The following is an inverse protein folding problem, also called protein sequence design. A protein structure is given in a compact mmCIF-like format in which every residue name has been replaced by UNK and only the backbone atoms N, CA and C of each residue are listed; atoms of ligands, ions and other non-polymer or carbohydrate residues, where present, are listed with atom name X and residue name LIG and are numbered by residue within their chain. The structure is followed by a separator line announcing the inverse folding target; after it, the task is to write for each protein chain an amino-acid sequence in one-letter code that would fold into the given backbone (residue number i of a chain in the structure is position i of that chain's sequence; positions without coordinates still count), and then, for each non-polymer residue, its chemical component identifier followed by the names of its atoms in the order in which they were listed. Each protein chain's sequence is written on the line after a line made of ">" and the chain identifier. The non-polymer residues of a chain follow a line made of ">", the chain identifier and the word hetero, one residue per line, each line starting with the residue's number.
data_IF_121394171064
#
_entry.id   IF_121394171064
#
_cell.length_a   1.000
_cell.length_b   1.000
_cell.length_c   1.000
_cell.angle_alpha   90.00
_cell.angle_beta   90.00
_cell.angle_gamma   90.00
#
_symmetry.space_group_name_H-M   'P 1'
#
loop_
_entity.id
_entity.type
_entity.pdbx_description
1 polymer ?
#
# COMPACT_ATOMS: atom_id res chain seq x y z
N UNK A 1 -13.22 -17.23 -11.47
CA UNK A 1 -11.92 -15.80 -11.20
C UNK A 1 -10.98 -15.54 -9.92
N UNK A 2 -11.10 -16.93 -9.26
CA UNK A 2 -10.19 -17.40 -8.49
C UNK A 2 -9.06 -17.80 -9.57
N UNK A 3 -8.87 -17.93 -10.72
CA UNK A 3 -7.64 -18.27 -11.59
C UNK A 3 -6.71 -17.01 -11.82
N UNK A 4 -7.50 -15.55 -11.41
CA UNK A 4 -6.97 -14.35 -11.86
C UNK A 4 -6.08 -14.04 -10.48
N UNK A 5 -6.50 -14.51 -9.27
CA UNK A 5 -5.49 -13.65 -8.28
C UNK A 5 -4.68 -14.75 -7.61
N UNK A 6 -4.11 -14.40 -6.64
CA UNK A 6 -2.97 -14.76 -5.93
C UNK A 6 -3.02 -14.47 -4.37
N UNK A 7 -3.10 -14.97 -3.67
CA UNK A 7 -3.51 -14.54 -2.34
C UNK A 7 -2.19 -15.17 -1.40
N UNK A 8 -1.66 -14.28 -0.71
CA UNK A 8 -0.87 -14.22 0.63
C UNK A 8 -1.97 -14.05 1.95
N UNK A 9 -1.67 -15.08 3.11
CA UNK A 9 -2.30 -15.10 4.52
C UNK A 9 -1.43 -14.54 4.91
N UNK A 10 -1.80 -13.81 6.36
CA UNK A 10 -1.09 -13.30 7.57
C UNK A 10 -1.93 -13.49 8.49
N UNK A 11 -2.35 -14.27 9.37
CA UNK A 11 -2.56 -14.23 10.66
C UNK A 11 -1.89 -13.69 12.08
N UNK A 12 -2.63 -12.99 12.79
CA UNK A 12 -1.75 -11.95 13.92
C UNK A 12 -3.07 -11.92 15.25
N UNK A 13 -2.05 -13.07 15.79
CA UNK A 13 -2.90 -13.78 17.40
C UNK A 13 -2.43 -12.62 18.74
N UNK A 14 -3.52 -11.87 18.83
CA UNK A 14 -3.22 -11.03 19.90
C UNK A 14 -4.27 -11.66 21.24
N UNK A 15 -5.35 -12.54 20.87
CA UNK A 15 -6.20 -13.16 22.00
C UNK A 15 -6.79 -12.06 22.20
N UNK A 16 -7.67 -11.71 21.17
CA UNK A 16 -9.31 -10.54 21.32
C UNK A 16 -10.27 -11.32 21.25
N UNK A 17 -10.99 -10.52 21.88
CA UNK A 17 -12.23 -11.07 22.12
C UNK A 17 -13.33 -11.15 20.77
N UNK A 18 -12.73 -10.78 19.64
CA UNK A 18 -13.38 -10.95 18.15
C UNK A 18 -12.36 -10.63 17.08
N UNK A 19 -12.93 -11.49 16.05
CA UNK A 19 -11.78 -11.27 15.28
C UNK A 19 -12.22 -10.60 13.62
N UNK A 20 -11.35 -10.06 13.52
CA UNK A 20 -11.14 -9.27 12.56
C UNK A 20 -10.46 -9.13 10.97
N UNK A 21 -10.91 -9.68 10.32
CA UNK A 21 -10.81 -9.74 8.95
C UNK A 21 -10.37 -8.59 8.00
N UNK A 22 -9.04 -8.17 7.32
CA UNK A 22 -8.65 -7.15 6.45
C UNK A 22 -8.60 -7.97 5.13
N UNK A 23 -8.72 -7.04 3.88
CA UNK A 23 -8.10 -7.36 2.74
C UNK A 23 -6.93 -6.44 2.41
N UNK A 24 -5.76 -6.65 2.00
CA UNK A 24 -5.01 -5.91 1.75
C UNK A 24 -4.79 -5.69 0.17
N UNK A 25 -4.61 -4.76 -0.80
CA UNK A 25 -4.14 -4.68 -2.12
C UNK A 25 -3.33 -4.04 -2.39
N UNK A 26 -2.38 -3.83 -2.96
CA UNK A 26 -0.74 -2.71 -3.20
C UNK A 26 -0.72 -2.79 -4.78
N UNK A 27 -0.04 -1.56 -5.37
CA UNK A 27 0.56 -1.54 -6.61
C UNK A 27 -0.84 -2.00 -7.63
N UNK A 28 -1.63 -1.46 -7.45
CA UNK A 28 -2.27 -1.69 -8.92
C UNK A 28 -1.85 -0.90 -10.11
N UNK A 29 -1.51 0.42 -9.87
CA UNK A 29 -0.94 1.04 -11.22
C UNK A 29 -1.91 0.79 -11.82
N UNK A 30 -3.45 1.25 -11.50
CA UNK A 30 -4.60 1.20 -12.57
C UNK A 30 -4.78 2.67 -13.56
N UNK A 31 -4.63 2.83 -14.64
CA UNK A 31 -5.07 3.61 -15.20
C UNK A 31 -6.94 3.78 -15.93
N UNK A 32 -7.42 4.78 -15.77
CA UNK A 32 -8.67 4.27 -16.37
C UNK A 32 -8.88 5.91 -17.46
N UNK A 33 -10.11 5.84 -18.09
CA UNK A 33 -10.56 6.61 -18.85
C UNK A 33 -12.24 6.50 -18.68
N UNK A 34 -12.88 7.68 -18.80
CA UNK A 34 -14.06 7.49 -19.08
C UNK A 34 -14.66 8.88 -20.19
N UNK A 35 -15.81 8.95 -20.32
CA UNK A 35 -16.53 9.67 -21.56
C UNK A 35 -16.26 11.47 -21.49
N UNK A 36 -15.54 11.88 -20.07
CA UNK A 36 -15.40 13.24 -19.47
C UNK A 36 -13.47 13.33 -19.42
N UNK A 37 -12.96 12.27 -19.95
CA UNK A 37 -11.46 12.16 -20.01
C UNK A 37 -11.16 13.23 -20.97
N UNK A 38 -9.81 13.94 -20.55
CA UNK A 38 -9.28 15.15 -21.31
C UNK A 38 -8.08 14.26 -22.42
N UNK A 39 -7.71 14.96 -23.11
CA UNK A 39 -6.70 14.54 -23.71
C UNK A 39 -5.42 14.61 -22.98
N UNK A 40 -5.00 14.79 -22.21
CA UNK A 40 -3.87 14.76 -20.95
C UNK A 40 -4.28 13.17 -20.49
N UNK A 41 -5.45 13.13 -19.93
CA UNK A 41 -5.97 12.12 -19.41
C UNK A 41 -6.15 10.58 -20.27
N UNK A 42 -6.17 11.08 -21.51
CA UNK A 42 -5.79 9.91 -22.95
C UNK A 42 -4.52 9.66 -22.99
N UNK A 43 -3.56 10.67 -22.74
CA UNK A 43 -2.00 10.43 -22.97
C UNK A 43 -1.34 10.10 -21.97
N UNK A 44 -1.72 10.15 -20.57
CA UNK A 44 -1.41 9.43 -19.70
C UNK A 44 -1.88 8.05 -19.32
N UNK A 45 -2.84 7.92 -19.85
CA UNK A 45 -3.56 6.30 -20.27
C UNK A 45 -2.71 5.35 -21.12
N UNK A 46 -2.97 6.14 -22.21
CA UNK A 46 -1.45 5.72 -23.08
C UNK A 46 -0.19 5.11 -22.54
N UNK A 47 0.55 6.27 -22.29
CA UNK A 47 1.44 5.89 -21.19
C UNK A 47 1.58 4.86 -19.83
N UNK A 48 0.65 5.05 -19.72
CA UNK A 48 0.57 3.66 -18.32
C UNK A 48 0.51 2.54 -19.13
N UNK A 49 -0.27 2.12 -19.81
CA UNK A 49 -0.89 0.41 -20.97
C UNK A 49 0.48 0.48 -21.42
N UNK A 50 1.74 1.42 -22.14
CA UNK A 50 2.94 0.72 -22.62
C UNK A 50 4.19 0.64 -21.48
N UNK A 51 3.66 1.01 -20.73
CA UNK A 51 4.58 0.60 -19.20
C UNK A 51 4.06 -1.06 -19.24
N UNK A 52 3.47 -1.22 -18.73
CA UNK A 52 3.00 -2.16 -17.78
C UNK A 52 3.28 -3.57 -18.39
N UNK A 53 3.65 -3.92 -19.56
CA UNK A 53 4.46 -4.93 -19.71
C UNK A 53 5.45 -5.11 -19.75
N UNK A 54 6.22 -3.74 -19.66
CA UNK A 54 7.66 -3.67 -19.06
C UNK A 54 7.88 -3.80 -17.50
N UNK A 55 6.34 -3.09 -16.94
CA UNK A 55 6.79 -3.20 -15.66
C UNK A 55 6.74 -4.80 -15.37
N UNK A 56 5.70 -5.53 -15.85
CA UNK A 56 5.28 -6.80 -15.41
C UNK A 56 6.29 -7.82 -15.89
N UNK A 57 6.63 -7.92 -16.94
CA UNK A 57 8.22 -8.68 -17.71
C UNK A 57 9.13 -8.72 -16.04
N UNK A 58 9.37 -7.46 -16.17
CA UNK A 58 10.61 -6.69 -15.11
C UNK A 58 10.06 -7.67 -13.61
N UNK A 59 9.44 -7.55 -13.21
CA UNK A 59 8.98 -8.00 -12.08
C UNK A 59 9.11 -9.47 -12.35
N UNK A 60 8.68 -10.24 -12.80
CA UNK A 60 8.51 -11.60 -13.59
C UNK A 60 10.01 -12.20 -13.55
N UNK A 61 10.81 -11.43 -14.07
CA UNK A 61 12.39 -11.27 -14.17
C UNK A 61 12.72 -11.64 -12.52
N UNK A 62 12.39 -10.68 -12.28
CA UNK A 62 13.35 -10.34 -10.86
C UNK A 62 12.92 -11.08 -9.64
N UNK A 63 11.33 -11.30 -9.09
CA UNK A 63 11.18 -12.23 -8.35
C UNK A 63 10.90 -13.73 -8.63
N UNK A 64 11.17 -14.29 -9.75
CA UNK A 64 10.81 -15.46 -10.17
C UNK A 64 9.17 -15.86 -10.50
N UNK A 65 8.68 -14.94 -10.41
CA UNK A 65 7.24 -14.49 -10.65
C UNK A 65 6.96 -15.11 -12.27
N UNK A 66 5.84 -16.18 -11.93
CA UNK A 66 5.48 -16.84 -13.36
C UNK A 66 4.72 -15.46 -14.34
N UNK A 67 5.04 -15.47 -15.77
CA UNK A 67 4.54 -15.29 -16.98
C UNK A 67 3.55 -16.57 -17.02
N UNK A 68 2.39 -16.05 -16.59
CA UNK A 68 1.41 -16.96 -16.89
C UNK A 68 -0.48 -15.63 -17.77
N UNK A 69 -1.07 -16.27 -17.75
CA UNK A 69 -2.47 -15.61 -18.16
C UNK A 69 -3.26 -14.26 -17.58
N UNK A 70 -2.10 -14.08 -16.15
CA UNK A 70 -2.67 -13.07 -15.57
C UNK A 70 -1.92 -11.60 -16.09
N UNK A 71 -0.83 -11.97 -16.84
CA UNK A 71 0.19 -10.92 -17.50
C UNK A 71 -0.35 -10.40 -19.05
N UNK A 72 -1.29 -10.89 -19.02
CA UNK A 72 -2.44 -10.34 -20.12
C UNK A 72 -3.74 -9.26 -19.70
N UNK A 73 -3.96 -9.36 -18.38
CA UNK A 73 -5.08 -9.11 -18.03
C UNK A 73 -4.96 -7.33 -17.86
N UNK A 74 -5.78 -7.04 -18.22
CA UNK A 74 -5.75 -5.49 -17.57
C UNK A 74 -5.65 -4.71 -15.86
N UNK A 75 -4.59 -4.04 -15.45
CA UNK A 75 -4.90 -4.09 -13.83
C UNK A 75 -5.92 -4.02 -13.41
N UNK A 76 -6.68 -2.84 -13.87
CA UNK A 76 -8.48 -2.41 -13.46
C UNK A 76 -9.57 -3.88 -13.42
N UNK A 77 -8.77 -5.32 -14.28
CA UNK A 77 -9.96 -6.32 -14.21
C UNK A 77 -9.26 -7.09 -13.19
N UNK A 78 -7.82 -7.09 -12.67
CA UNK A 78 -7.58 -7.73 -11.74
C UNK A 78 -7.52 -6.86 -10.49
N UNK A 79 -8.01 -5.60 -10.39
CA UNK A 79 -7.99 -4.50 -9.24
C UNK A 79 -9.76 -4.95 -8.47
N UNK A 80 -10.91 -5.47 -10.01
CA UNK A 80 -11.96 -5.54 -9.62
C UNK A 80 -12.03 -7.00 -9.20
N UNK A 81 -11.25 -8.44 -9.40
CA UNK A 81 -11.66 -9.24 -9.28
C UNK A 81 -10.89 -9.43 -7.88
N UNK A 82 -9.82 -8.74 -7.25
CA UNK A 82 -9.27 -8.55 -5.97
C UNK A 82 -10.17 -7.61 -4.81
N UNK A 83 -10.66 -6.62 -5.13
CA UNK A 83 -12.12 -6.06 -4.89
C UNK A 83 -13.13 -7.13 -4.45
N UNK A 84 -13.41 -7.87 -5.50
CA UNK A 84 -15.01 -8.75 -5.26
C UNK A 84 -14.08 -9.95 -4.38
N UNK A 85 -13.02 -10.30 -4.09
CA UNK A 85 -12.25 -11.35 -2.91
C UNK A 85 -12.30 -10.50 -1.75
N UNK A 86 -12.21 -9.47 -1.36
CA UNK A 86 -12.12 -9.01 -0.13
C UNK A 86 -13.69 -9.16 0.38
N UNK A 87 -14.43 -9.04 -0.46
CA UNK A 87 -16.11 -9.10 0.06
C UNK A 87 -16.48 -10.50 0.02
N UNK A 88 -16.09 -11.52 -1.00
CA UNK A 88 -16.12 -12.82 -0.67
C UNK A 88 -15.57 -13.71 1.00
N UNK A 89 -14.48 -12.86 1.14
CA UNK A 89 -13.57 -13.31 1.71
C UNK A 89 -14.42 -12.73 3.68
N UNK A 90 -15.45 -11.63 3.41
CA UNK A 90 -15.84 -11.10 4.24
C UNK A 90 -15.32 -10.27 5.35
N UNK A 91 -14.51 -9.19 4.69
CA UNK A 91 -13.54 -8.20 4.95
C UNK A 91 -14.55 -7.44 5.74
N UNK A 92 -13.73 -6.76 7.25
CA UNK A 92 -14.55 -6.01 7.71
C UNK A 92 -13.91 -4.24 7.07
N UNK A 93 -12.62 -4.40 6.50
CA UNK A 93 -12.50 -3.34 5.66
C UNK A 93 -11.72 -3.49 4.44
N UNK A 94 -11.50 -2.94 3.45
CA UNK A 94 -10.47 -2.98 2.31
C UNK A 94 -9.38 -2.47 2.60
N UNK A 95 -8.09 -2.68 2.65
CA UNK A 95 -6.92 -1.95 3.37
C UNK A 95 -6.30 -1.49 1.20
N UNK A 96 -5.74 -0.30 1.20
CA UNK A 96 -5.18 -0.11 -0.07
C UNK A 96 -3.84 0.91 0.22
N UNK A 97 -2.58 0.39 0.19
CA UNK A 97 -1.28 0.11 0.78
C UNK A 97 -0.67 0.96 -0.44
N UNK A 98 -1.29 1.67 -0.94
CA UNK A 98 -0.54 2.71 -2.12
C UNK A 98 -0.10 2.29 -3.59
N UNK A 99 -0.03 3.27 -4.29
CA UNK A 99 0.35 3.01 -6.07
C UNK A 99 -0.99 2.42 -6.51
N UNK A 100 -2.20 2.60 -6.07
CA UNK A 100 -3.31 2.10 -6.67
C UNK A 100 -3.72 2.59 -7.74
N UNK A 101 -3.16 3.58 -8.25
CA UNK A 101 -3.37 4.85 -9.56
C UNK A 101 -2.02 4.97 -9.76
N UNK A 102 -2.06 4.53 -11.69
CA UNK A 102 -0.34 4.71 -11.93
C UNK A 102 -0.11 6.67 -12.20
N UNK A 103 -1.70 6.95 -12.13
CA UNK A 103 -0.51 8.59 -12.38
C UNK A 103 -2.20 9.15 -11.34
N UNK A 104 -2.10 10.39 -10.63
CA UNK A 104 -2.89 11.13 -10.39
C UNK A 104 -3.67 12.11 -11.24
N UNK A 105 -4.33 11.46 -12.81
CA UNK A 105 -4.95 12.03 -13.51
C UNK A 105 -6.07 12.30 -13.45
N UNK A 106 -7.23 13.09 -13.55
CA UNK A 106 -8.78 13.17 -13.45
C UNK A 106 -9.96 11.94 -13.47
N UNK A 107 -9.68 11.19 -14.20
CA UNK A 107 -10.04 10.40 -14.76
C UNK A 107 -9.69 9.10 -13.53
N UNK A 108 -8.68 8.90 -13.37
CA UNK A 108 -8.09 7.97 -12.17
C UNK A 108 -9.23 8.42 -10.86
N UNK A 109 -8.72 10.00 -10.34
CA UNK A 109 -9.44 10.45 -9.54
C UNK A 109 -10.87 10.17 -9.54
N UNK A 110 -11.55 10.40 -10.85
CA UNK A 110 -12.98 10.19 -10.44
C UNK A 110 -13.50 8.82 -10.77
N UNK A 111 -12.56 7.64 -10.88
CA UNK A 111 -12.85 6.31 -11.13
C UNK A 111 -12.77 5.93 -9.40
N UNK A 112 -11.37 6.06 -8.52
CA UNK A 112 -11.15 5.63 -7.31
C UNK A 112 -12.51 6.73 -6.54
N UNK A 113 -12.65 8.26 -6.64
CA UNK A 113 -13.91 8.28 -5.64
C UNK A 113 -14.93 7.58 -6.01
N UNK A 114 -15.76 7.59 -7.57
CA UNK A 114 -16.65 6.34 -7.47
C UNK A 114 -17.25 5.31 -7.04
N UNK A 115 -15.54 4.59 -7.18
CA UNK A 115 -15.17 2.81 -6.55
C UNK A 115 -15.56 3.22 -5.18
N UNK A 116 -14.72 4.33 -4.25
CA UNK A 116 -14.64 4.03 -2.98
C UNK A 116 -16.24 4.64 -2.05
N UNK A 117 -16.82 5.61 -2.68
CA UNK A 117 -18.03 6.01 -2.66
C UNK A 117 -19.15 4.72 -2.64
N UNK A 118 -18.83 4.02 -3.67
CA UNK A 118 -20.14 2.80 -3.82
C UNK A 118 -19.55 1.25 -2.86
N UNK A 119 -18.22 1.62 -2.41
CA UNK A 119 -17.67 -0.01 -2.15
C UNK A 119 -18.63 -0.41 -0.74
N UNK A 120 -18.95 -0.89 -0.55
CA UNK A 120 -19.79 -2.17 0.72
C UNK A 120 -19.05 -1.72 1.91
N UNK A 121 -18.15 -2.14 1.88
CA UNK A 121 -17.13 -1.82 3.20
C UNK A 121 -16.30 -0.84 3.44
N UNK A 122 -15.87 -0.48 4.82
CA UNK A 122 -14.68 0.86 4.40
C UNK A 122 -13.50 0.47 3.94
N UNK A 123 -12.86 1.87 3.37
CA UNK A 123 -11.59 1.44 2.63
C UNK A 123 -10.89 2.14 3.34
N UNK A 124 -9.37 1.47 3.64
CA UNK A 124 -8.48 2.43 4.76
C UNK A 124 -7.35 2.70 3.53
N UNK A 125 -6.96 3.86 2.85
CA UNK A 125 -6.03 3.93 1.90
C UNK A 125 -5.16 4.88 2.52
N UNK A 126 -3.83 4.00 1.79
CA UNK A 126 -2.40 4.81 2.39
C UNK A 126 -1.88 5.15 0.95
N UNK A 127 -1.99 6.82 0.76
CA UNK A 127 -1.11 7.10 -0.90
C UNK A 127 0.31 6.06 -0.80
N UNK A 128 0.60 6.14 -2.00
CA UNK A 128 1.94 5.57 -2.85
C UNK A 128 3.16 7.08 -3.35
N UNK A 129 3.92 6.45 -3.84
CA UNK A 129 4.93 7.46 -4.47
C UNK A 129 4.27 7.78 -6.03
N UNK A 130 3.17 6.85 -6.35
CA UNK A 130 2.75 7.71 -7.78
C UNK A 130 1.14 8.53 -7.27
N UNK A 131 1.24 8.64 -5.91
CA UNK A 131 0.03 9.52 -5.40
C UNK A 131 0.71 10.97 -5.62
N UNK A 132 1.76 11.04 -5.88
CA UNK A 132 2.61 13.01 -6.05
C UNK A 132 3.47 13.10 -7.69
N UNK A 133 2.50 12.43 -8.48
CA UNK A 133 3.19 12.49 -9.76
C UNK A 133 1.32 12.81 -10.74
N UNK A 134 1.69 13.94 -11.24
CA UNK A 134 0.20 14.41 -11.83
C UNK A 134 0.35 13.82 -13.34
N UNK A 135 -0.50 14.05 -14.33
CA UNK A 135 -0.02 14.22 -15.69
C UNK A 135 0.81 14.51 -16.41
N UNK A 136 1.40 15.71 -16.12
CA UNK A 136 2.86 16.25 -16.42
C UNK A 136 3.92 15.71 -16.00
N UNK A 137 3.58 14.80 -14.68
CA UNK A 137 5.41 14.25 -14.60
C UNK A 137 5.92 14.92 -13.14
N UNK A 138 5.06 15.83 -12.89
CA UNK A 138 5.23 16.68 -11.39
C UNK A 138 5.33 16.05 -10.00
N UNK A 139 6.61 15.83 -9.58
CA UNK A 139 6.62 15.14 -8.02
C UNK A 139 6.52 16.17 -7.39
N UNK A 140 4.96 16.44 -6.64
CA UNK A 140 4.46 17.13 -5.49
C UNK A 140 3.46 16.42 -5.24
N UNK A 141 3.05 16.90 -3.99
CA UNK A 141 1.93 16.60 -2.90
C UNK A 141 1.21 17.03 -3.74
N UNK A 142 0.16 16.06 -4.15
CA UNK A 142 -1.44 16.11 -4.53
C UNK A 142 -2.34 15.94 -3.66
N UNK A 143 -2.41 16.21 -2.33
CA UNK A 143 -3.59 15.86 -1.38
C UNK A 143 -4.38 16.44 -1.36
N UNK A 144 -4.41 17.82 -2.48
CA UNK A 144 -5.97 18.50 -2.36
C UNK A 144 -6.51 17.95 -3.77
N UNK A 145 -6.48 16.55 -4.53
CA UNK A 145 -6.98 16.02 -5.42
C UNK A 145 -7.36 14.76 -4.68
N UNK A 146 -6.84 14.40 -3.46
CA UNK A 146 -7.57 13.14 -2.88
C UNK A 146 -8.30 13.63 -1.53
N UNK A 147 -9.26 14.76 -2.48
CA UNK A 147 -10.08 15.34 -0.92
C UNK A 147 -11.44 14.37 -1.49
N UNK A 148 -11.95 13.98 -0.87
CA UNK A 148 -13.33 12.64 -0.44
C UNK A 148 -12.72 11.18 -0.79
N UNK A 149 -11.08 10.73 -1.38
CA UNK A 149 -10.86 9.79 -1.30
C UNK A 149 -10.21 9.27 -0.39
N UNK A 150 -9.38 10.36 0.99
CA UNK A 150 -9.20 9.82 2.16
C UNK A 150 -9.84 11.22 2.74
N UNK A 151 -9.32 10.65 4.35
CA UNK A 151 -10.04 11.61 5.72
C UNK A 151 -8.73 12.72 5.65
N UNK A 152 -7.88 11.87 5.89
CA UNK A 152 -6.33 12.76 6.07
C UNK A 152 -5.40 12.02 5.26
N UNK A 153 -5.01 12.23 3.86
CA UNK A 153 -3.52 11.47 3.45
C UNK A 153 -2.13 11.60 3.95
N UNK A 154 -1.88 12.72 4.85
CA UNK A 154 -0.73 12.62 5.52
C UNK A 154 -0.70 11.49 6.67
N UNK A 155 -1.38 11.49 7.09
CA UNK A 155 -1.94 10.57 8.89
C UNK A 155 -3.10 10.56 8.80
N UNK A 156 -3.42 9.17 9.46
CA UNK A 156 -5.04 9.05 9.23
C UNK A 156 -5.18 7.66 10.47
N UNK A 157 -6.18 7.71 11.44
CA UNK A 157 -6.05 6.47 12.40
C UNK A 157 -7.88 6.07 11.98
N UNK A 158 -7.87 4.72 12.22
CA UNK A 158 -9.06 3.95 12.07
C UNK A 158 -9.12 3.22 13.26
N UNK A 159 -9.78 3.66 14.34
CA UNK A 159 -10.06 2.61 15.84
C UNK A 159 -10.54 1.54 15.90
N UNK A 160 -10.07 0.84 16.46
CA UNK A 160 -10.89 -0.64 16.38
C UNK A 160 -10.84 -0.89 17.94
N UNK A 161 -11.93 -1.45 18.92
CA UNK A 161 -11.85 -1.72 20.26
C UNK A 161 -10.64 -2.29 20.98
N UNK A 162 -9.76 -2.75 20.44
CA UNK A 162 -8.64 -3.69 21.18
C UNK A 162 -7.44 -2.91 20.25
N UNK A 163 -7.16 -2.38 18.81
CA UNK A 163 -6.34 -1.86 18.94
C UNK A 163 -6.41 -0.61 17.43
N UNK A 164 -5.77 -0.26 17.01
CA UNK A 164 -6.02 1.02 15.49
C UNK A 164 -5.21 0.59 14.76
N UNK A 165 -5.67 1.34 13.20
CA UNK A 165 -4.54 1.04 12.19
C UNK A 165 -4.26 2.16 11.80
N UNK A 166 -2.93 2.69 12.18
CA UNK A 166 -2.32 3.87 12.19
C UNK A 166 -1.94 4.01 10.56
N UNK A 167 -2.07 4.94 9.72
CA UNK A 167 -1.97 5.02 8.19
C UNK A 167 -1.20 6.33 8.31
N UNK A 168 0.23 6.15 7.61
CA UNK A 168 1.26 7.30 7.35
C UNK A 168 1.73 7.45 6.12
N UNK A 169 1.64 8.38 5.72
CA UNK A 169 2.62 8.56 4.30
C UNK A 169 3.77 8.53 3.96
N UNK A 170 4.13 7.44 3.27
CA UNK A 170 5.24 7.72 3.78
C UNK A 170 6.18 7.22 1.90
N UNK A 171 5.20 7.57 1.21
CA UNK A 171 5.25 7.15 -0.25
C UNK A 171 6.53 7.54 -1.27
N UNK A 172 6.93 8.62 -0.82
CA UNK A 172 8.42 9.53 -1.28
C UNK A 172 9.48 9.15 -0.12
N UNK A 173 9.29 8.02 1.10
CA UNK A 173 10.39 8.28 2.01
C UNK A 173 10.48 9.43 2.80
N UNK A 174 10.04 10.51 2.47
CA UNK A 174 9.71 11.65 3.21
C UNK A 174 8.70 11.40 4.46
N UNK A 175 9.24 12.03 5.75
CA UNK A 175 8.77 12.17 6.85
C UNK A 175 8.69 13.61 7.60
N UNK A 176 7.49 13.84 7.68
CA UNK A 176 7.24 15.49 8.25
C UNK A 176 7.26 15.61 10.01
N UNK A 177 7.90 16.46 10.47
CA UNK A 177 7.66 16.51 12.24
C UNK A 177 6.30 16.32 12.52
N UNK A 178 5.76 16.91 11.58
CA UNK A 178 3.99 16.43 12.11
C UNK A 178 3.76 15.05 12.34
N UNK A 179 4.38 14.34 10.95
CA UNK A 179 3.97 12.65 11.21
C UNK A 179 3.93 12.08 12.35
N UNK A 180 5.81 12.69 12.79
CA UNK A 180 6.78 12.03 14.14
C UNK A 180 5.98 12.56 15.19
N UNK A 181 5.57 13.78 15.41
CA UNK A 181 4.39 14.11 16.82
C UNK A 181 3.40 13.31 16.86
N UNK A 182 2.55 13.05 15.44
CA UNK A 182 1.35 12.59 15.93
C UNK A 182 1.55 10.66 16.07
N UNK A 183 2.53 10.35 15.61
CA UNK A 183 3.02 8.94 15.94
C UNK A 183 3.32 8.80 17.12
N UNK A 184 4.13 9.61 17.45
CA UNK A 184 4.70 9.79 19.03
C UNK A 184 3.09 9.67 19.87
N UNK A 185 2.11 10.85 19.81
CA UNK A 185 0.77 10.88 20.28
C UNK A 185 0.02 9.25 20.38
N UNK A 186 -0.12 8.89 19.58
CA UNK A 186 -0.49 7.39 19.26
C UNK A 186 0.01 6.36 20.23
N UNK A 187 1.74 6.38 19.67
CA UNK A 187 2.39 5.21 21.28
C UNK A 187 1.65 5.67 22.45
N UNK A 188 1.94 7.27 22.63
CA UNK A 188 1.49 7.15 24.37
C UNK A 188 0.32 7.29 24.62
N UNK A 189 -1.01 7.34 23.82
CA UNK A 189 -1.99 6.18 24.24
C UNK A 189 -1.55 5.04 24.53
N UNK A 190 -1.00 4.07 24.65
CA UNK A 190 -0.50 2.91 24.99
C UNK A 190 -1.73 1.75 24.40
N UNK A 191 -2.30 1.86 22.68
CA UNK A 191 -3.22 1.13 22.37
C UNK A 191 -2.40 0.25 21.38
N UNK A 192 -2.95 -0.56 20.90
CA UNK A 192 -2.06 -1.78 19.95
C UNK A 192 -2.27 -1.12 18.88
N UNK A 193 -1.26 -1.33 18.12
CA UNK A 193 -0.93 -0.37 16.81
C UNK A 193 -0.94 -1.43 15.05
N UNK A 194 -1.53 -1.76 14.35
CA UNK A 194 -0.90 -2.23 12.98
C UNK A 194 -0.90 -0.56 12.03
N UNK A 195 0.60 -0.13 12.06
CA UNK A 195 0.94 0.16 10.98
C UNK A 195 1.12 0.06 9.43
N UNK A 196 0.20 0.98 8.66
CA UNK A 196 0.06 1.02 7.32
C UNK A 196 0.92 2.03 6.67
N UNK A 197 2.08 1.49 5.91
CA UNK A 197 2.47 2.62 4.55
C UNK A 197 2.78 2.47 3.41
N UNK A 198 3.34 2.96 2.59
CA UNK A 198 3.31 2.26 1.63
C UNK A 198 5.11 1.94 0.57
N UNK A 199 5.92 2.70 1.52
CA UNK A 199 7.79 2.00 1.09
C UNK A 199 8.00 1.08 3.07
N UNK A 200 8.48 -0.03 2.77
CA UNK A 200 8.54 -0.62 3.63
C UNK A 200 9.96 0.02 4.44
N UNK A 201 9.98 -0.45 5.52
CA UNK A 201 11.15 0.27 6.40
C UNK A 201 12.09 -1.11 6.22
N UNK A 202 13.30 -0.61 6.51
CA UNK A 202 14.52 -1.27 5.93
C UNK A 202 14.76 -1.44 7.75
N UNK A 203 14.71 -2.88 7.70
CA UNK A 203 14.99 -3.29 9.29
C UNK A 203 15.76 -4.71 8.98
N UNK A 204 16.74 -5.49 9.79
CA UNK A 204 16.70 -6.55 10.06
C UNK A 204 17.83 -7.43 8.53
N UNK A 205 17.97 -8.34 8.11
CA UNK A 205 18.97 -9.22 7.15
C UNK A 205 18.22 -9.29 5.86
N UNK A 206 17.02 -8.84 6.15
CA UNK A 206 15.69 -9.06 4.94
C UNK A 206 16.50 -7.52 3.91
N UNK A 207 17.21 -6.27 4.93
CA UNK A 207 17.24 -5.09 3.77
C UNK A 207 18.32 -5.81 3.00
N UNK A 208 19.28 -6.94 3.50
CA UNK A 208 20.07 -7.02 2.61
C UNK A 208 19.96 -7.88 1.19
N UNK A 209 18.99 -9.02 1.60
CA UNK A 209 18.07 -9.96 0.58
C UNK A 209 17.62 -9.32 -0.35
N UNK A 210 16.82 -8.17 0.25
CA UNK A 210 15.98 -7.63 -0.49
C UNK A 210 16.76 -6.08 -1.58
N UNK A 211 17.27 -5.55 -1.06
CA UNK A 211 18.51 -4.59 -1.47
C UNK A 211 19.30 -5.29 -2.40
N UNK A 212 19.47 -6.36 -2.40
CA UNK A 212 20.61 -7.19 -3.77
C UNK A 212 19.24 -8.08 -5.08
N UNK A 213 17.95 -8.10 -4.33
CA UNK A 213 17.18 -8.27 -5.41
C UNK A 213 16.36 -6.50 -6.12
N UNK A 214 15.87 -5.67 -4.69
CA UNK A 214 15.32 -4.58 -5.09
C UNK A 214 16.19 -3.69 -5.16
N UNK A 215 16.67 -2.39 -6.01
CA UNK A 215 17.14 -1.43 -6.03
C UNK A 215 17.27 -0.49 -4.10
N UNK A 216 18.17 -0.14 -3.78
CA UNK A 216 18.20 0.32 -2.33
C UNK A 216 17.01 1.54 -1.79
N UNK A 217 16.46 2.31 -2.72
CA UNK A 217 15.42 3.20 -3.20
C UNK A 217 14.04 3.05 -3.10
N UNK A 218 13.77 1.54 -2.58
CA UNK A 218 12.69 1.17 -2.26
C UNK A 218 12.16 0.62 -0.90
N UNK A 219 13.36 0.56 -0.02
CA UNK A 219 13.10 0.86 1.53
C UNK A 219 13.62 2.17 1.94
N UNK A 220 12.75 2.57 3.09
CA UNK A 220 12.55 3.73 4.30
C UNK A 220 14.20 3.62 5.17
N UNK A 221 14.46 4.28 5.31
CA UNK A 221 15.43 4.20 6.76
C UNK A 221 16.86 3.57 6.13
N UNK A 222 17.56 4.11 5.05
CA UNK A 222 18.66 3.88 4.64
C UNK A 222 19.10 5.26 5.48
N UNK A 223 20.75 5.45 5.56
CA UNK A 223 21.64 6.19 5.89
C UNK A 223 21.29 7.77 4.72
N UNK A 224 21.10 7.41 3.77
CA UNK A 224 21.04 8.43 2.35
C UNK A 224 19.70 9.38 2.71
N UNK A 225 18.71 8.76 3.75
CA UNK A 225 16.64 9.04 3.55
C UNK A 225 17.03 10.33 4.57
N UNK A 226 16.06 11.30 4.47
CA UNK A 226 16.05 12.39 5.01
C UNK A 226 15.75 12.36 6.93
N UNK A 227 16.35 12.97 7.39
CA UNK A 227 16.57 13.27 9.33
C UNK A 227 15.34 12.19 9.74
N UNK A 228 14.09 12.85 9.25
CA UNK A 228 13.03 12.89 9.70
C UNK A 228 12.20 11.26 9.28
N UNK A 229 12.83 10.43 8.27
CA UNK A 229 12.59 9.23 8.18
C UNK A 229 13.38 8.47 8.75
N UNK A 230 14.41 8.64 9.33
CA UNK A 230 14.96 8.00 9.82
C UNK A 230 14.95 7.69 11.29
N UNK A 231 14.87 9.06 11.38
CA UNK A 231 13.92 8.86 13.23
C UNK A 231 12.60 8.53 13.23
N UNK A 232 11.89 8.46 11.83
CA UNK A 232 10.59 7.46 12.29
C UNK A 232 10.59 5.48 12.36
N UNK A 233 11.93 5.62 11.46
CA UNK A 233 11.99 3.99 11.58
C UNK A 233 12.66 3.52 12.69
N UNK A 234 13.53 4.49 13.76
CA UNK A 234 14.36 4.01 15.00
C UNK A 234 12.98 4.21 16.35
N UNK A 235 12.22 5.37 15.94
CA UNK A 235 10.97 5.76 16.65
C UNK A 235 9.79 4.01 16.79
N UNK A 236 9.64 3.35 15.42
CA UNK A 236 8.86 2.41 14.86
C UNK A 236 9.54 1.27 16.00
N UNK A 237 10.86 1.08 15.85
CA UNK A 237 11.81 0.13 16.32
C UNK A 237 11.76 0.43 17.49
N UNK A 238 12.00 1.31 18.14
CA UNK A 238 12.05 2.07 19.91
C UNK A 238 10.88 1.42 20.67
N UNK A 239 9.85 1.60 19.91
CA UNK A 239 8.05 0.92 20.34
C UNK A 239 7.85 -0.10 19.93
N UNK A 240 8.70 -1.31 19.43
CA UNK A 240 8.20 -2.37 18.61
C UNK A 240 7.00 -3.23 19.49
N UNK A 241 6.72 -3.36 20.28
CA UNK A 241 5.89 -3.73 21.35
C UNK A 241 4.42 -3.10 21.81
N UNK A 242 4.59 -1.82 21.07
CA UNK A 242 2.88 -1.56 20.38
C UNK A 242 2.82 -1.40 19.43
N UNK A 243 3.43 -1.90 18.42
CA UNK A 243 3.13 -2.66 17.27
C UNK A 243 2.90 -3.58 17.13
N UNK A 244 1.78 -4.27 16.69
CA UNK A 244 0.95 -5.58 16.10
C UNK A 244 1.70 -5.81 14.72
N UNK A 245 1.92 -4.99 14.09
CA UNK A 245 2.60 -5.57 12.38
C UNK A 245 2.62 -4.04 11.77
N UNK A 246 3.68 -4.16 10.70
CA UNK A 246 3.74 -3.57 9.87
C UNK A 246 3.46 -3.56 8.56
N UNK A 247 2.41 -3.40 7.75
CA UNK A 247 1.41 -3.72 6.47
C UNK A 247 2.50 -2.39 5.54
N UNK A 248 2.93 -3.14 4.11
CA UNK A 248 3.80 -2.44 3.32
C UNK A 248 3.52 -2.76 1.72
N UNK A 249 3.64 -2.33 0.88
CA UNK A 249 3.67 -2.33 -0.74
C UNK A 249 5.16 -2.30 -1.60
N UNK A 250 4.83 -1.52 -2.42
CA UNK A 250 5.97 -0.59 -3.08
C UNK A 250 7.33 -1.36 -3.77
N UNK A 251 7.65 -2.90 -3.09
CA UNK A 251 8.81 -3.37 -3.46
C UNK A 251 8.02 -4.61 -4.37
N UNK A 252 6.98 -4.55 -4.99
CA UNK A 252 6.34 -5.84 -5.63
C UNK A 252 6.40 -7.12 -5.20
N UNK A 253 6.46 -6.98 -3.79
CA UNK A 253 6.72 -8.92 -3.48
C UNK A 253 6.05 -9.01 -1.95
N UNK A 254 5.90 -10.35 -2.23
CA UNK A 254 4.60 -10.51 -0.51
C UNK A 254 5.71 -11.21 -0.39
N UNK A 255 6.09 -10.47 1.06
CA UNK A 255 7.56 -11.50 1.93
C UNK A 255 7.34 -10.79 3.38
N UNK A 256 7.36 -11.20 3.88
CA UNK A 256 7.22 -11.58 5.40
C UNK A 256 8.45 -11.55 6.32
N UNK A 257 9.04 -10.74 7.41
CA UNK A 257 10.34 -10.73 7.58
C UNK A 257 10.27 -9.82 9.27
N UNK A 258 10.87 -10.33 10.29
CA UNK A 258 11.12 -10.05 11.31
C UNK A 258 11.70 -8.33 11.44
N UNK A 259 11.46 -7.18 11.54
CA UNK A 259 11.73 -6.04 11.86
C UNK A 259 12.56 -5.94 13.31
N UNK A 260 11.75 -6.29 14.49
CA UNK A 260 12.91 -7.22 15.49
C UNK A 260 12.31 -8.47 15.91
N UNK A 261 12.30 -8.53 17.29
CA UNK A 261 12.16 -9.78 17.78
C UNK A 261 10.82 -10.04 17.98
N UNK A 262 10.00 -8.67 18.74
CA UNK A 262 8.83 -8.42 18.96
C UNK A 262 7.73 -7.67 17.75
N UNK A 263 8.31 -7.34 16.19
CA UNK A 263 7.57 -6.82 15.23
C UNK A 263 7.89 -7.26 13.89
N UNK A 264 7.14 -7.59 13.32
CA UNK A 264 6.87 -8.04 12.32
C UNK A 264 6.20 -7.31 10.79
N UNK A 265 7.20 -7.11 9.92
CA UNK A 265 6.39 -6.70 8.73
C UNK A 265 5.81 -7.09 7.68
N UNK A 266 4.90 -7.02 6.60
CA UNK A 266 4.28 -8.09 6.09
C UNK A 266 4.10 -7.01 4.33
N UNK A 267 5.02 -6.95 3.24
CA UNK A 267 4.72 -6.51 2.51
C UNK A 267 3.98 -7.58 1.57
N UNK A 268 3.16 -6.73 0.72
CA UNK A 268 1.98 -7.52 -0.27
C UNK A 268 2.95 -7.41 -1.61
N UNK A 269 2.81 -8.25 -2.79
CA UNK A 269 3.10 -8.00 -4.00
C UNK A 269 2.01 -7.41 -5.03
N UNK A 270 2.43 -6.83 -5.82
CA UNK A 270 1.52 -6.03 -7.02
C UNK A 270 0.42 -6.17 -7.18
N UNK A 271 -0.75 -5.92 -7.33
CA UNK A 271 -1.97 -6.03 -7.96
C UNK A 271 -2.18 -5.80 -9.36
N UNK A 272 -0.83 -5.31 -9.96
CA UNK A 272 -0.86 -5.25 -11.07
C UNK A 272 -0.50 -6.66 -11.91
N UNK A 273 -0.37 -7.45 -11.34
CA UNK A 273 -0.66 -8.80 -11.69
C UNK A 273 -1.47 -9.75 -10.71
N UNK A 274 -2.62 -8.95 -10.30
CA UNK A 274 -3.59 -10.36 -9.47
C UNK A 274 -3.27 -10.49 -8.05
N UNK A 275 -1.75 -9.60 -7.33
CA UNK A 275 -1.72 -10.44 -6.08
C UNK A 275 -2.33 -9.36 -5.29
N UNK A 276 -2.82 -10.41 -3.64
CA UNK A 276 -3.98 -9.74 -2.73
C UNK A 276 -3.15 -10.06 -1.50
N UNK A 277 -3.52 -10.12 -0.47
CA UNK A 277 -3.34 -10.46 0.75
C UNK A 277 -4.46 -10.62 1.69
N UNK A 278 -4.71 -11.75 2.36
CA UNK A 278 -6.05 -11.84 3.49
C UNK A 278 -5.19 -11.79 5.04
N UNK A 279 -6.10 -10.72 5.76
CA UNK A 279 -5.43 -10.16 7.15
C UNK A 279 -6.23 -10.69 8.08
N UNK A 280 -6.14 -11.62 9.28
CA UNK A 280 -6.67 -11.44 9.96
C UNK A 280 -5.88 -11.11 11.23
N UNK A 281 -6.74 -10.82 12.72
CA UNK A 281 -6.22 -10.19 13.65
C UNK A 281 -7.44 -10.62 14.57
N UNK A 282 -6.90 -11.46 15.39
CA UNK A 282 -7.77 -12.56 16.39
C UNK A 282 -7.77 -12.64 17.88
#
# INVERSE_FOLDING_TARGET
>A
MNELIQLSKTVIDLGLKKEYKFFQISDAHMACIDENSSEADLLEYKRSHEQWDSLKIHYAERFGEFYDDRFQVEPNVLFEALTKHALDFGADALILSGDIMDRVSESNIRYMRKFIENYPIPVIYCPGNHARTDEFGAKRKMYERFEGLMRNPEFDVFDYDEFEIVVVDNGTKEITRNQLDLMQAEIDKNKKILLLIHAPLKLGEFGEEVAKKVNHYFVMGSQYDPEEAREFVELVRANDTHFIGVLAGHIHASVEYNITDNLKQYTTSSALIGYGREIIIK
#
